data_IF_026810020964
#
_entry.id   IF_026810020964
#
_cell.length_a   1.000
_cell.length_b   1.000
_cell.length_c   1.000
_cell.angle_alpha   90.00
_cell.angle_beta   90.00
_cell.angle_gamma   90.00
#
_symmetry.space_group_name_H-M   'P 1'
#
loop_
_entity.id
_entity.type
_entity.pdbx_description
1 polymer ?
#
# COMPACT_ATOMS: atom_id res chain seq x y z
N UNK A 1 16.22 12.05 -26.86
CA UNK A 1 16.08 12.58 -25.58
C UNK A 1 15.22 12.02 -24.23
N UNK A 2 15.72 11.68 -23.07
CA UNK A 2 14.60 11.25 -22.15
C UNK A 2 14.24 12.61 -21.45
N UNK A 3 12.55 12.73 -21.88
CA UNK A 3 12.07 13.90 -20.99
C UNK A 3 11.89 13.87 -19.55
N UNK A 4 12.34 15.24 -18.92
CA UNK A 4 12.28 15.17 -17.50
C UNK A 4 11.04 15.56 -17.23
N UNK A 5 10.01 14.95 -17.24
CA UNK A 5 8.72 15.10 -17.07
C UNK A 5 8.48 15.01 -14.95
N UNK A 6 8.38 16.27 -14.56
CA UNK A 6 7.79 16.15 -12.81
C UNK A 6 6.19 15.60 -12.97
N UNK A 7 6.38 14.98 -11.95
CA UNK A 7 4.65 14.09 -11.84
C UNK A 7 4.08 15.55 -10.41
N UNK A 8 2.74 15.70 -11.01
CA UNK A 8 2.23 16.55 -10.50
C UNK A 8 0.58 15.89 -9.98
N UNK A 9 0.58 14.60 -9.92
CA UNK A 9 -0.68 13.82 -9.30
C UNK A 9 -0.14 13.39 -7.99
N UNK A 10 -0.94 13.86 -7.08
CA UNK A 10 -1.07 12.98 -5.72
C UNK A 10 -2.15 12.20 -6.22
N UNK A 11 -1.34 10.71 -5.80
CA UNK A 11 -1.99 9.39 -6.22
C UNK A 11 -3.34 9.22 -5.11
N UNK A 12 -4.39 8.93 -4.78
CA UNK A 12 -4.96 8.65 -3.96
C UNK A 12 -4.87 9.20 -2.13
N UNK A 13 -5.13 10.49 -2.61
CA UNK A 13 -4.78 11.23 -1.25
C UNK A 13 -6.08 11.05 -0.11
N UNK A 14 -7.14 10.03 -0.57
CA UNK A 14 -7.97 9.65 0.86
C UNK A 14 -7.91 8.74 1.85
N UNK A 15 -8.28 8.49 2.15
CA UNK A 15 -7.62 7.71 3.29
C UNK A 15 -8.90 6.38 3.62
N UNK A 16 -8.84 5.27 4.49
CA UNK A 16 -9.78 4.37 4.13
C UNK A 16 -10.93 4.60 5.25
N UNK A 17 -10.68 5.79 6.47
CA UNK A 17 -11.41 6.44 6.94
C UNK A 17 -12.53 6.84 6.26
N UNK A 18 -12.04 7.82 5.12
CA UNK A 18 -12.73 9.22 4.55
C UNK A 18 -13.54 7.89 3.69
N UNK A 19 -13.04 7.07 3.00
CA UNK A 19 -14.35 5.85 2.04
C UNK A 19 -15.01 5.25 2.78
N UNK A 20 -15.12 5.24 4.01
CA UNK A 20 -16.28 4.09 5.45
C UNK A 20 -16.97 4.95 5.24
N UNK A 21 -16.23 6.39 5.71
CA UNK A 21 -17.03 7.67 6.03
C UNK A 21 -18.12 8.20 4.78
N UNK A 22 -17.35 7.71 3.74
CA UNK A 22 -18.25 8.30 2.35
C UNK A 22 -18.86 7.57 2.25
N UNK A 23 -19.16 6.18 2.52
CA UNK A 23 -20.28 4.89 2.55
C UNK A 23 -21.69 4.92 3.51
N UNK A 24 -21.26 5.03 4.73
CA UNK A 24 -21.93 5.77 5.63
C UNK A 24 -22.70 6.80 5.35
N UNK A 25 -22.36 7.47 4.93
CA UNK A 25 -22.75 8.96 4.78
C UNK A 25 -24.25 8.80 3.11
N UNK A 26 -23.96 7.97 2.38
CA UNK A 26 -24.89 7.70 1.51
C UNK A 26 -25.92 6.74 1.79
N UNK A 27 -25.27 5.60 2.64
CA UNK A 27 -26.32 4.41 2.98
C UNK A 27 -27.19 5.33 4.01
N UNK A 28 -26.97 6.57 4.76
CA UNK A 28 -28.10 7.70 5.36
C UNK A 28 -28.72 8.21 4.24
N UNK A 29 -28.47 8.05 3.06
CA UNK A 29 -29.29 8.61 2.02
C UNK A 29 -28.83 9.88 1.36
N UNK A 30 -27.92 10.21 1.48
CA UNK A 30 -26.25 11.59 1.06
C UNK A 30 -26.14 10.80 -0.44
N UNK A 31 -26.40 11.62 -1.29
CA UNK A 31 -26.03 11.28 -3.44
C UNK A 31 -24.63 11.19 -3.07
N UNK A 32 -24.07 10.31 -3.84
CA UNK A 32 -22.42 9.69 -4.31
C UNK A 32 -21.49 10.98 -4.79
N UNK A 33 -22.32 12.02 -5.47
CA UNK A 33 -21.75 13.37 -5.66
C UNK A 33 -21.65 13.81 -4.45
N UNK A 34 -22.65 14.16 -3.58
CA UNK A 34 -22.18 14.98 -2.26
C UNK A 34 -21.34 14.47 -0.93
N UNK A 35 -21.31 13.01 -0.62
CA UNK A 35 -20.34 12.28 -0.05
C UNK A 35 -18.91 12.44 -0.73
N UNK A 36 -18.69 12.25 -1.94
CA UNK A 36 -17.58 12.61 -2.45
C UNK A 36 -16.75 14.18 -2.79
N UNK A 37 -17.59 15.41 -2.61
CA UNK A 37 -17.27 16.39 -2.08
C UNK A 37 -16.96 16.31 -0.72
N UNK A 38 -17.36 16.01 -0.07
CA UNK A 38 -17.53 16.13 1.41
C UNK A 38 -15.73 15.64 2.20
N UNK A 39 -15.97 14.09 1.57
CA UNK A 39 -14.99 13.43 1.65
C UNK A 39 -13.46 13.36 0.97
N UNK A 40 -13.52 14.41 -0.22
CA UNK A 40 -12.22 14.98 -0.99
C UNK A 40 -12.18 13.41 -1.66
N UNK A 41 -12.85 12.83 -1.89
CA UNK A 41 -12.52 11.64 -3.37
C UNK A 41 -13.16 11.97 -4.58
N UNK A 42 -12.47 11.60 -5.49
CA UNK A 42 -13.25 11.87 -6.66
C UNK A 42 -14.40 10.80 -7.12
N UNK A 43 -15.42 11.80 -7.62
CA UNK A 43 -16.45 11.23 -8.18
C UNK A 43 -16.67 9.52 -8.58
N UNK A 44 -15.49 9.05 -9.29
CA UNK A 44 -15.59 8.09 -10.47
C UNK A 44 -15.05 6.93 -9.10
N UNK A 45 -13.97 7.37 -8.85
CA UNK A 45 -13.26 6.44 -7.74
C UNK A 45 -14.24 5.81 -6.59
N UNK A 46 -15.15 7.12 -6.06
CA UNK A 46 -15.89 6.52 -5.29
C UNK A 46 -17.09 5.41 -6.18
N UNK A 47 -17.78 5.79 -6.79
CA UNK A 47 -18.77 5.20 -7.49
C UNK A 47 -18.20 3.60 -8.23
N UNK A 48 -16.42 3.76 -8.49
CA UNK A 48 -16.30 2.33 -8.86
C UNK A 48 -16.39 1.38 -7.81
N UNK A 49 -15.85 1.93 -6.59
CA UNK A 49 -15.36 1.23 -5.21
C UNK A 49 -16.83 0.68 -4.71
N UNK A 50 -17.92 1.63 -4.61
CA UNK A 50 -19.42 1.13 -4.41
C UNK A 50 -20.25 -0.24 -5.25
N UNK A 51 -19.42 0.09 -6.52
CA UNK A 51 -19.86 -0.98 -7.31
C UNK A 51 -18.99 -2.37 -7.16
N UNK A 52 -17.95 -2.21 -6.61
CA UNK A 52 -16.98 -3.63 -6.50
C UNK A 52 -16.88 -3.87 -5.15
N UNK A 53 -17.59 -3.06 -4.19
CA UNK A 53 -17.90 -3.53 -3.04
C UNK A 53 -16.62 -3.46 -2.25
N UNK A 54 -14.96 -2.77 -2.56
CA UNK A 54 -14.00 -2.18 -2.06
C UNK A 54 -13.38 -1.13 -1.79
N UNK A 55 -14.03 -0.98 0.13
CA UNK A 55 -13.96 0.29 0.86
C UNK A 55 -12.54 0.19 1.89
N UNK A 56 -11.51 -0.70 1.19
CA UNK A 56 -10.18 -0.84 1.51
C UNK A 56 -9.25 0.42 1.18
N UNK A 57 -7.97 0.65 1.73
CA UNK A 57 -6.87 1.71 1.51
C UNK A 57 -6.49 1.04 0.29
N UNK A 58 -6.08 1.62 -0.81
CA UNK A 58 -6.07 2.23 -1.87
C UNK A 58 -4.10 1.36 -2.32
N UNK A 59 -4.14 -0.18 -2.30
CA UNK A 59 -2.94 -0.50 -2.82
C UNK A 59 -1.58 0.50 -3.59
N UNK A 60 -1.01 1.12 -3.53
CA UNK A 60 -0.09 1.93 -4.03
C UNK A 60 0.96 1.15 -4.69
N UNK A 61 0.90 -0.10 -5.51
CA UNK A 61 2.17 -0.45 -6.55
C UNK A 61 1.28 -1.70 -7.08
N UNK A 62 2.32 -2.85 -7.46
CA UNK A 62 1.96 -3.78 -8.12
C UNK A 62 1.70 -4.67 -7.17
N UNK A 63 0.71 -6.02 -7.40
CA UNK A 63 0.05 -7.07 -6.36
C UNK A 63 1.64 -7.67 -5.93
N UNK A 64 2.15 -7.98 -4.82
CA UNK A 64 3.20 -9.01 -4.54
C UNK A 64 3.27 -10.21 -5.00
N UNK A 65 4.01 -11.09 -5.58
CA UNK A 65 4.27 -12.15 -5.68
C UNK A 65 4.12 -13.21 -5.30
N UNK A 66 4.85 -13.12 -4.13
CA UNK A 66 4.92 -13.71 -2.77
C UNK A 66 3.75 -13.73 -1.90
N UNK A 67 3.51 -14.84 -1.05
CA UNK A 67 2.55 -14.79 0.27
C UNK A 67 3.33 -14.16 1.54
N UNK A 68 2.51 -13.36 2.15
CA UNK A 68 3.07 -12.90 3.42
C UNK A 68 4.51 -14.04 4.07
N UNK A 69 3.86 -15.34 4.53
CA UNK A 69 4.30 -15.84 4.63
C UNK A 69 5.75 -16.52 4.20
N UNK A 70 5.88 -16.53 2.94
CA UNK A 70 7.11 -16.46 2.07
C UNK A 70 7.83 -15.44 2.11
N UNK A 71 7.30 -14.71 2.24
CA UNK A 71 7.90 -13.58 2.38
C UNK A 71 8.96 -13.46 4.03
N UNK A 72 8.00 -13.64 5.18
CA UNK A 72 8.87 -14.10 6.27
C UNK A 72 9.62 -14.91 6.46
N UNK A 73 9.58 -16.06 5.62
CA UNK A 73 10.38 -17.42 5.63
C UNK A 73 11.79 -16.85 4.33
N UNK A 74 11.70 -16.14 3.30
CA UNK A 74 13.23 -15.47 2.51
C UNK A 74 13.59 -14.30 3.67
N UNK A 75 12.79 -13.47 4.45
CA UNK A 75 13.54 -12.93 5.11
C UNK A 75 14.35 -13.20 6.17
N UNK A 76 13.39 -14.33 7.40
CA UNK A 76 14.69 -15.17 8.44
C UNK A 76 16.08 -15.81 7.45
N UNK A 77 15.46 -16.36 6.38
CA UNK A 77 16.78 -17.18 5.67
C UNK A 77 17.82 -16.16 5.62
N UNK A 78 17.47 -14.91 4.89
CA UNK A 78 18.62 -13.91 4.49
C UNK A 78 19.36 -13.34 5.85
N UNK A 79 18.43 -13.27 6.69
CA UNK A 79 19.08 -12.58 7.90
C UNK A 79 19.90 -13.75 9.04
N UNK A 80 19.56 -14.80 8.80
CA UNK A 80 20.34 -15.85 9.63
C UNK A 80 21.71 -16.37 8.86
N UNK A 81 21.75 -16.13 7.32
CA UNK A 81 22.85 -15.96 6.58
C UNK A 81 23.87 -14.79 6.96
N UNK A 82 22.95 -13.73 6.87
CA UNK A 82 23.86 -12.12 7.25
C UNK A 82 24.76 -12.52 8.14
N UNK A 83 24.00 -13.06 9.45
CA UNK A 83 24.95 -13.16 10.82
C UNK A 83 25.70 -14.08 10.75
N UNK A 84 25.68 -15.60 10.29
CA UNK A 84 26.33 -16.45 9.97
C UNK A 84 27.56 -16.12 9.59
N UNK A 85 27.63 -15.48 8.18
CA UNK A 85 28.83 -14.87 6.90
C UNK A 85 29.34 -13.91 8.01
N UNK A 86 28.97 -12.85 9.25
CA UNK A 86 29.36 -12.00 9.75
C UNK A 86 30.36 -12.53 11.27
N UNK A 87 29.95 -13.76 11.55
CA UNK A 87 30.64 -14.23 12.71
C UNK A 87 31.58 -15.37 12.10
N UNK A 88 31.19 -15.97 10.78
CA UNK A 88 32.31 -16.23 10.02
C UNK A 88 34.07 -15.70 9.96
N UNK A 89 33.31 -14.26 9.15
CA UNK A 89 34.75 -12.93 8.82
C UNK A 89 35.01 -12.76 10.27
N UNK A 90 34.30 -12.38 11.29
CA UNK A 90 34.99 -12.30 12.59
C UNK A 90 35.75 -13.11 13.04
N UNK A 91 35.60 -14.90 12.99
CA UNK A 91 36.47 -15.98 13.00
C UNK A 91 38.07 -15.92 12.14
N UNK A 92 37.65 -15.47 11.20
CA UNK A 92 38.44 -15.49 9.96
C UNK A 92 39.58 -14.56 10.26
N UNK A 93 39.25 -13.00 10.68
CA UNK A 93 40.14 -12.86 11.29
C UNK A 93 40.89 -12.45 12.18
N UNK A 94 40.15 -13.07 13.57
CA UNK A 94 40.87 -13.30 15.09
C UNK A 94 41.76 -14.60 15.22
N UNK A 95 42.01 -15.39 13.55
CA UNK A 95 43.34 -16.15 13.83
C UNK A 95 43.85 -16.70 15.27
N UNK A 96 43.09 -17.90 15.93
CA UNK A 96 43.34 -19.12 16.58
C UNK A 96 43.67 -20.21 15.88
#
# INVERSE_FOLDING_TARGET
MPRNRQRTTTKAAWTEENLQSAKIAIERGSSIRKAAKQYNIPFSTLKDRLKNEDMSSPRLGRKPVFTQQQETEIAEQVTGFAVLWTQYRRFAKTGL
#
